data_IF_297834906183
#
_entry.id   IF_297834906183
#
_cell.length_a   1.000
_cell.length_b   1.000
_cell.length_c   1.000
_cell.angle_alpha   90.00
_cell.angle_beta   90.00
_cell.angle_gamma   90.00
#
_symmetry.space_group_name_H-M   'P 1'
#
loop_
_entity.id
_entity.type
_entity.pdbx_description
1 polymer ?
#
# COMPACT_ATOMS: atom_id res chain seq x y z
N UNK A 1 52.51 -4.32 -4.97
CA UNK A 1 51.26 -5.27 -5.29
C UNK A 1 51.24 -5.67 -3.51
N UNK A 2 50.19 -4.85 -3.16
CA UNK A 2 49.22 -5.85 -1.62
C UNK A 2 48.31 -5.40 -2.14
N UNK A 3 47.13 -6.00 -2.56
CA UNK A 3 47.04 -7.24 -0.93
C UNK A 3 45.43 -6.26 -0.70
N UNK A 4 44.47 -6.88 -1.53
CA UNK A 4 42.89 -6.68 -0.65
C UNK A 4 42.69 -5.47 0.59
N UNK A 5 41.70 -5.22 -0.21
CA UNK A 5 40.29 -3.89 0.98
C UNK A 5 39.35 -5.07 0.32
N UNK A 6 38.71 -5.61 1.07
CA UNK A 6 37.43 -6.10 0.76
C UNK A 6 36.67 -5.47 1.93
N UNK A 7 35.49 -5.16 1.81
CA UNK A 7 34.41 -4.72 2.95
C UNK A 7 34.17 -3.01 2.58
N UNK A 8 32.62 -2.96 2.11
CA UNK A 8 31.40 -3.68 2.69
C UNK A 8 30.69 -2.86 1.89
N UNK A 9 29.99 -4.04 0.32
CA UNK A 9 28.69 -3.49 0.04
C UNK A 9 28.09 -4.28 0.49
N UNK A 10 27.35 -4.07 1.52
CA UNK A 10 26.29 -4.95 2.10
C UNK A 10 25.34 -4.85 0.99
N UNK A 11 25.06 -6.14 0.39
CA UNK A 11 23.96 -6.45 -0.52
C UNK A 11 22.86 -6.17 0.25
N UNK A 12 21.89 -5.51 -0.36
CA UNK A 12 20.72 -5.72 0.54
C UNK A 12 20.20 -7.09 0.65
N UNK A 13 20.32 -7.60 1.63
CA UNK A 13 19.85 -8.94 1.56
C UNK A 13 18.59 -9.49 2.13
N UNK A 14 17.50 -9.30 1.08
CA UNK A 14 16.00 -9.37 1.62
C UNK A 14 16.35 -10.56 2.70
N UNK A 15 15.37 -10.79 3.48
CA UNK A 15 15.38 -11.23 4.83
C UNK A 15 14.91 -13.08 4.41
N UNK A 16 15.36 -13.75 4.79
CA UNK A 16 15.53 -15.29 4.25
C UNK A 16 14.23 -15.91 4.80
N UNK A 17 14.13 -15.18 5.93
CA UNK A 17 12.84 -15.98 6.19
C UNK A 17 11.84 -14.48 7.43
N UNK A 18 10.70 -15.03 7.41
CA UNK A 18 9.95 -13.66 8.68
C UNK A 18 8.56 -14.32 9.47
N UNK A 19 9.02 -13.64 10.34
CA UNK A 19 7.40 -13.98 10.90
C UNK A 19 6.14 -13.00 10.63
N UNK A 20 5.10 -13.63 11.06
CA UNK A 20 3.62 -12.87 10.38
C UNK A 20 3.75 -11.46 10.79
N UNK A 21 4.35 -11.22 12.52
CA UNK A 21 4.23 -9.93 12.18
C UNK A 21 5.58 -8.99 11.68
N UNK A 22 6.55 -9.86 11.81
CA UNK A 22 7.53 -8.62 10.97
C UNK A 22 7.48 -8.18 9.44
N UNK A 23 6.56 -9.72 8.74
CA UNK A 23 5.87 -9.00 7.51
C UNK A 23 5.11 -8.19 7.56
N UNK A 24 3.80 -7.98 8.82
CA UNK A 24 2.95 -6.83 9.00
C UNK A 24 3.50 -5.75 9.16
N UNK A 25 4.47 -5.69 9.93
CA UNK A 25 5.18 -4.27 10.10
C UNK A 25 5.66 -3.74 8.97
N UNK A 26 6.40 -4.60 8.50
CA UNK A 26 7.27 -4.50 6.95
C UNK A 26 6.79 -3.75 5.99
N UNK A 27 5.49 -4.94 5.77
CA UNK A 27 4.57 -4.09 5.12
C UNK A 27 3.89 -3.10 5.45
N UNK A 28 3.44 -2.32 6.60
CA UNK A 28 3.13 -1.35 7.22
C UNK A 28 4.07 0.43 6.74
N UNK A 29 5.46 0.09 7.10
CA UNK A 29 6.47 0.53 6.47
C UNK A 29 6.23 1.12 5.27
N UNK A 30 6.13 0.21 4.15
CA UNK A 30 6.02 -0.19 2.88
C UNK A 30 5.06 0.98 2.49
N UNK A 31 3.87 0.78 2.98
CA UNK A 31 2.72 1.40 3.03
C UNK A 31 2.64 2.94 2.80
N UNK A 32 3.29 3.50 4.11
CA UNK A 32 3.95 4.59 4.65
C UNK A 32 5.21 5.55 3.51
N UNK A 33 5.87 4.65 3.33
CA UNK A 33 7.22 5.10 2.40
C UNK A 33 6.34 5.43 1.25
N UNK A 34 5.30 4.59 0.21
CA UNK A 34 4.97 4.40 -1.00
C UNK A 34 3.90 5.78 -0.96
N UNK A 35 3.48 5.94 0.29
CA UNK A 35 2.00 7.24 0.35
C UNK A 35 3.03 8.28 0.71
N UNK A 36 4.03 8.45 1.23
CA UNK A 36 4.84 9.80 1.68
C UNK A 36 5.57 10.18 0.26
N UNK A 37 5.81 8.96 -0.83
CA UNK A 37 6.27 8.95 -1.97
C UNK A 37 5.27 9.35 -2.82
N UNK A 38 4.06 9.48 -2.85
CA UNK A 38 2.73 9.64 -3.57
C UNK A 38 2.26 11.41 -3.91
N UNK A 39 2.76 11.83 -2.44
CA UNK A 39 2.39 13.11 -2.12
C UNK A 39 3.70 13.94 -2.33
N UNK A 40 4.84 13.91 -2.49
CA UNK A 40 6.03 14.62 -2.74
C UNK A 40 6.52 14.26 -3.92
N UNK A 41 6.31 13.65 -4.78
CA UNK A 41 7.02 13.21 -5.93
C UNK A 41 6.30 14.33 -7.23
N UNK A 42 6.37 15.28 -6.98
CA UNK A 42 6.14 16.83 -7.89
C UNK A 42 6.81 16.66 -9.52
N UNK A 43 7.89 15.72 -9.31
CA UNK A 43 8.37 14.95 -10.66
C UNK A 43 8.52 14.31 -11.32
N UNK A 44 6.97 13.60 -11.34
CA UNK A 44 7.09 12.24 -11.39
C UNK A 44 6.04 12.21 -13.17
N UNK A 45 6.49 12.04 -14.39
CA UNK A 45 5.38 11.79 -15.63
C UNK A 45 4.57 10.72 -15.81
N UNK A 46 3.48 10.61 -15.84
CA UNK A 46 2.76 12.05 -15.56
C UNK A 46 2.53 12.81 -14.58
N UNK A 47 2.62 14.17 -14.54
CA UNK A 47 2.46 14.42 -12.91
C UNK A 47 0.71 14.43 -12.48
N UNK A 48 0.54 14.17 -11.80
CA UNK A 48 -0.78 14.04 -10.29
C UNK A 48 -1.24 14.53 -10.78
N UNK A 49 -2.80 14.89 -11.87
CA UNK A 49 -3.32 15.86 -11.61
C UNK A 49 -3.72 16.28 -10.47
N UNK A 50 -3.88 17.39 -10.09
CA UNK A 50 -3.48 18.80 -9.35
C UNK A 50 -4.66 17.42 -8.49
N UNK A 51 -4.18 16.89 -7.46
CA UNK A 51 -4.92 16.62 -6.45
C UNK A 51 -5.41 17.35 -5.31
N UNK A 52 -6.18 17.58 -4.92
CA UNK A 52 -6.14 19.40 -4.10
C UNK A 52 -6.27 18.53 -2.74
N UNK A 53 -4.86 18.77 -2.28
CA UNK A 53 -4.49 18.07 -1.02
C UNK A 53 -4.50 18.89 -0.32
N UNK A 54 -4.66 20.27 -1.06
CA UNK A 54 -4.51 21.51 -0.16
C UNK A 54 -5.98 22.36 -0.71
N UNK A 55 -6.88 21.54 -1.02
CA UNK A 55 -8.21 22.34 -1.16
C UNK A 55 -8.20 23.61 0.34
N UNK A 56 -8.92 24.41 0.23
CA UNK A 56 -9.27 25.44 1.30
C UNK A 56 -10.55 24.52 2.53
N UNK A 57 -11.30 23.50 1.33
CA UNK A 57 -12.15 22.47 2.06
C UNK A 57 -11.02 21.36 3.19
N UNK A 58 -10.74 21.79 3.98
CA UNK A 58 -10.10 21.03 4.96
C UNK A 58 -10.73 19.46 4.82
N UNK A 59 -12.19 19.44 5.35
CA UNK A 59 -12.88 17.92 5.01
C UNK A 59 -12.71 16.83 3.48
N UNK A 60 -12.47 17.61 2.59
CA UNK A 60 -12.14 17.45 1.39
C UNK A 60 -10.81 16.70 1.18
N UNK A 61 -9.53 18.03 1.74
CA UNK A 61 -8.54 17.51 2.10
C UNK A 61 -8.03 16.08 2.78
N UNK A 62 -9.18 16.11 3.76
CA UNK A 62 -8.39 14.80 5.13
C UNK A 62 -9.31 13.81 4.09
N UNK A 63 -10.48 14.12 3.45
CA UNK A 63 -10.72 12.63 2.71
C UNK A 63 -10.34 12.03 1.71
N UNK A 64 -9.52 12.22 0.90
CA UNK A 64 -8.45 12.64 -0.44
C UNK A 64 -7.59 12.35 0.69
N UNK A 65 -6.73 12.44 1.10
CA UNK A 65 -5.65 11.69 1.89
C UNK A 65 -5.47 10.18 2.35
N UNK A 66 -7.19 9.86 2.94
CA UNK A 66 -7.55 8.48 3.78
C UNK A 66 -7.70 7.98 2.41
N UNK A 67 -8.42 8.53 1.64
CA UNK A 67 -9.08 7.63 0.68
C UNK A 67 -7.50 6.97 -0.16
N UNK A 68 -6.13 7.76 -0.67
CA UNK A 68 -5.02 7.15 -0.78
C UNK A 68 -4.48 6.33 -0.13
N UNK A 69 -4.66 6.38 1.24
CA UNK A 69 -4.06 5.73 2.32
C UNK A 69 -4.49 4.14 1.77
N UNK A 70 -6.14 3.75 1.95
CA UNK A 70 -6.76 2.89 1.49
C UNK A 70 -6.63 2.29 0.26
N UNK A 71 -6.39 2.66 -0.69
CA UNK A 71 -5.58 2.34 -1.49
C UNK A 71 -4.37 1.47 -1.71
N UNK A 72 -3.34 2.27 -0.80
CA UNK A 72 -2.13 1.66 -0.77
C UNK A 72 -2.20 0.55 0.21
N UNK A 73 -2.97 0.33 1.08
CA UNK A 73 -3.12 -0.69 2.23
C UNK A 73 -3.67 -1.81 1.14
N UNK A 74 -4.47 -1.66 0.27
CA UNK A 74 -5.38 -2.58 -0.78
C UNK A 74 -3.92 -3.18 -1.34
N UNK A 75 -3.40 -2.17 -1.96
CA UNK A 75 -2.10 -2.96 -2.71
C UNK A 75 -1.40 -3.82 -2.14
N UNK A 76 -1.23 -3.30 -1.00
CA UNK A 76 -0.14 -4.19 -0.15
C UNK A 76 -0.54 -5.38 0.60
N UNK A 77 -1.66 -5.03 0.95
CA UNK A 77 -2.45 -6.48 1.36
C UNK A 77 -2.77 -7.34 -0.04
N UNK A 78 -2.86 -7.43 -1.31
CA UNK A 78 -3.12 -8.12 -2.72
C UNK A 78 -1.56 -8.59 -2.45
N UNK A 79 -0.56 -7.45 -2.71
CA UNK A 79 0.52 -7.88 -3.03
C UNK A 79 1.52 -9.46 -2.14
N UNK A 80 1.12 -8.87 -0.82
CA UNK A 80 1.14 -9.94 0.22
C UNK A 80 0.60 -11.19 -0.08
N UNK A 81 -1.08 -11.39 -0.37
CA UNK A 81 -1.62 -12.21 -0.75
C UNK A 81 -1.35 -13.42 -1.91
N UNK A 82 -1.00 -12.39 -3.09
CA UNK A 82 0.07 -12.92 -4.01
C UNK A 82 1.13 -13.78 -3.92
N UNK A 83 1.95 -13.24 -2.92
CA UNK A 83 3.23 -14.13 -2.85
C UNK A 83 3.15 -14.89 -2.27
N UNK A 84 1.98 -15.38 -1.24
CA UNK A 84 2.33 -16.38 -0.35
C UNK A 84 0.87 -17.50 -0.63
N UNK A 85 0.15 -17.04 -1.84
CA UNK A 85 -1.42 -17.65 -2.31
C UNK A 85 -0.54 -18.94 -2.29
N UNK A 86 -0.95 -20.68 -2.04
CA UNK A 86 -0.90 -21.93 -2.04
C UNK A 86 0.91 -22.23 -1.27
N UNK A 87 1.50 -21.33 -0.97
CA UNK A 87 2.81 -21.89 -0.10
C UNK A 87 2.74 -21.97 1.13
N UNK A 88 1.53 -20.35 2.17
CA UNK A 88 1.45 -20.44 3.39
C UNK A 88 0.24 -21.09 3.67
N UNK A 89 0.22 -21.29 4.82
CA UNK A 89 -1.38 -22.03 5.31
C UNK A 89 -2.25 -19.81 5.82
N UNK A 90 -2.97 -20.32 4.89
CA UNK A 90 -4.09 -19.46 5.24
C UNK A 90 -4.11 -18.38 6.28
N UNK A 91 -3.96 -18.88 7.72
CA UNK A 91 -4.32 -18.49 8.81
C UNK A 91 -3.20 -17.51 9.22
N UNK A 92 -1.81 -18.18 8.40
CA UNK A 92 -0.29 -17.44 8.63
C UNK A 92 -0.13 -16.08 8.16
N UNK A 93 -1.09 -16.16 6.74
CA UNK A 93 -1.11 -14.70 5.90
C UNK A 93 -2.08 -13.71 6.68
N UNK A 94 -3.03 -14.57 7.37
CA UNK A 94 -4.24 -13.66 8.31
C UNK A 94 -3.56 -13.06 8.90
N UNK A 95 -2.83 -13.38 10.04
CA UNK A 95 -1.81 -12.92 11.11
C UNK A 95 -1.02 -11.71 10.60
N UNK A 96 -0.70 -11.83 9.64
CA UNK A 96 0.68 -10.63 8.91
C UNK A 96 -0.72 -9.49 8.55
N UNK A 97 -1.48 -9.90 7.43
CA UNK A 97 -2.51 -8.89 7.56
C UNK A 97 -2.82 -8.05 8.56
N UNK A 98 -3.54 -8.80 9.48
CA UNK A 98 -3.94 -8.36 10.73
C UNK A 98 -2.81 -7.64 11.25
N UNK A 99 -1.51 -7.64 11.60
CA UNK A 99 -0.73 -7.02 11.85
C UNK A 99 -0.53 -5.33 10.96
N UNK A 100 -0.28 -5.47 9.60
CA UNK A 100 -0.40 -4.56 8.69
C UNK A 100 -1.42 -3.70 9.03
N UNK A 101 -2.62 -3.79 9.53
CA UNK A 101 -4.07 -3.07 9.30
C UNK A 101 -3.69 -2.46 10.65
N UNK A 102 -3.66 -3.11 11.63
CA UNK A 102 -3.20 -2.49 13.00
C UNK A 102 -2.16 -1.34 13.39
N UNK A 103 -0.75 -1.97 12.39
CA UNK A 103 0.16 -0.89 12.80
C UNK A 103 0.06 0.39 12.09
N UNK A 104 -0.75 0.10 11.00
CA UNK A 104 -1.23 1.85 10.20
C UNK A 104 -2.36 2.17 11.24
N UNK A 105 -3.19 1.61 11.59
CA UNK A 105 -4.57 2.65 12.31
C UNK A 105 -3.61 2.54 13.74
N UNK A 106 -2.72 2.65 14.34
CA UNK A 106 -1.97 2.88 15.51
C UNK A 106 -1.42 4.05 14.91
N UNK A 107 -0.48 3.78 14.10
CA UNK A 107 0.36 4.89 13.52
C UNK A 107 -0.55 6.10 13.62
N UNK A 108 -1.68 6.10 13.01
CA UNK A 108 -2.78 7.01 12.24
C UNK A 108 -3.15 7.93 13.51
N UNK A 109 -3.58 6.99 14.90
CA UNK A 109 -4.14 7.68 15.90
C UNK A 109 -2.63 8.12 16.72
N UNK A 110 -1.46 7.92 16.62
CA UNK A 110 -0.34 8.15 17.40
C UNK A 110 -0.02 9.88 16.89
N UNK A 111 -0.13 9.95 15.29
CA UNK A 111 0.13 11.13 14.37
C UNK A 111 -1.06 12.03 14.64
N UNK A 112 -2.37 11.70 15.49
CA UNK A 112 -3.37 12.61 15.36
C UNK A 112 -4.73 12.37 14.85
N UNK A 113 -4.95 11.48 14.38
CA UNK A 113 -6.31 11.04 14.07
C UNK A 113 -6.87 10.67 15.35
N UNK A 114 -8.65 11.08 15.65
CA UNK A 114 -9.06 10.59 16.54
C UNK A 114 -9.48 9.23 16.84
N UNK A 115 -9.60 8.33 17.64
CA UNK A 115 -9.77 6.90 18.18
C UNK A 115 -10.98 6.99 17.51
N UNK A 116 -11.96 8.00 18.18
CA UNK A 116 -13.39 8.15 18.11
C UNK A 116 -13.45 7.81 16.07
N UNK A 117 -12.82 8.21 15.53
CA UNK A 117 -12.94 8.05 13.79
C UNK A 117 -12.58 7.16 13.10
N UNK A 118 -11.73 6.16 13.50
CA UNK A 118 -10.88 4.84 13.71
C UNK A 118 -12.31 4.04 12.87
N UNK A 119 -13.58 3.57 13.59
CA UNK A 119 -14.35 2.79 13.18
C UNK A 119 -14.93 3.23 11.71
N UNK A 120 -15.16 4.46 11.31
CA UNK A 120 -15.15 5.04 10.14
C UNK A 120 -14.50 4.57 8.94
N UNK A 121 -13.46 4.86 9.17
CA UNK A 121 -12.24 4.59 8.52
C UNK A 121 -12.08 3.11 7.69
N UNK A 122 -11.90 2.37 9.24
CA UNK A 122 -12.18 0.88 9.06
C UNK A 122 -13.47 0.66 7.88
N UNK A 123 -14.52 0.96 8.42
CA UNK A 123 -15.83 0.70 7.56
C UNK A 123 -15.54 0.95 5.86
N UNK A 124 -14.73 2.33 5.84
CA UNK A 124 -14.62 2.71 4.60
C UNK A 124 -13.25 1.65 3.56
N UNK A 125 -12.29 1.10 4.26
CA UNK A 125 -11.29 0.30 4.09
C UNK A 125 -11.80 -1.00 3.40
N UNK A 126 -13.21 -1.71 4.58
CA UNK A 126 -13.92 -2.60 4.38
C UNK A 126 -14.51 -2.50 2.82
N UNK A 127 -15.17 -1.38 2.75
CA UNK A 127 -15.55 -1.09 1.25
C UNK A 127 -15.13 -1.12 0.07
N UNK A 128 -14.21 -0.15 0.28
CA UNK A 128 -13.06 0.25 -0.60
C UNK A 128 -12.49 -1.20 -1.05
N UNK A 129 -11.69 -2.36 -0.16
CA UNK A 129 -11.38 -3.54 -0.49
C UNK A 129 -12.14 -4.45 -1.01
N UNK A 130 -13.42 -4.67 -1.40
CA UNK A 130 -14.40 -4.89 -2.39
C UNK A 130 -14.78 -4.49 -3.46
N UNK A 131 -14.72 -3.40 -3.26
CA UNK A 131 -14.40 -2.85 -4.57
C UNK A 131 -13.11 -3.03 -5.49
N UNK A 132 -12.35 -2.65 -5.04
CA UNK A 132 -10.92 -2.68 -5.53
C UNK A 132 -10.83 -4.27 -5.89
N UNK A 133 -10.90 -5.06 -5.33
CA UNK A 133 -11.11 -6.76 -5.33
C UNK A 133 -11.59 -7.04 -7.08
N UNK A 134 -12.89 -6.45 -6.78
CA UNK A 134 -14.06 -6.62 -8.09
C UNK A 134 -13.51 -6.20 -9.17
N UNK A 135 -13.03 -4.79 -8.67
CA UNK A 135 -12.60 -4.44 -10.20
C UNK A 135 -11.34 -4.42 -10.97
N UNK A 136 -10.57 -5.00 -10.20
CA UNK A 136 -8.65 -5.33 -10.01
C UNK A 136 -8.77 -7.50 -10.91
N UNK A 137 -10.85 -7.72 -10.64
CA UNK A 137 -10.63 -8.92 -11.28
C UNK A 137 -10.86 -8.34 -12.86
N UNK A 138 -11.95 -7.46 -13.06
CA UNK A 138 -12.09 -7.10 -14.19
C UNK A 138 -10.99 -6.26 -15.29
N UNK A 139 -9.82 -5.92 -14.98
CA UNK A 139 -8.77 -5.37 -15.34
C UNK A 139 -8.28 -4.52 -14.85
N UNK A 140 -6.67 -4.14 -14.48
CA UNK A 140 -5.88 -3.02 -14.21
C UNK A 140 -6.18 -1.56 -14.15
N UNK A 141 -6.60 -0.97 -15.34
CA UNK A 141 -7.78 0.35 -15.52
C UNK A 141 -8.99 0.21 -15.01
N UNK A 142 -9.55 -0.51 -15.11
CA UNK A 142 -11.18 -0.75 -13.97
C UNK A 142 -10.87 -0.61 -12.44
N UNK A 143 -9.22 -0.85 -12.26
CA UNK A 143 -9.09 -0.86 -11.17
C UNK A 143 -8.53 0.85 -10.82
N UNK A 144 -7.89 1.15 -11.55
CA UNK A 144 -7.09 3.12 -11.28
C UNK A 144 -8.70 3.65 -11.62
N UNK A 145 -9.86 3.21 -12.55
CA UNK A 145 -10.93 3.82 -12.29
C UNK A 145 -11.53 4.00 -11.27
N UNK A 146 -11.97 3.36 -10.54
CA UNK A 146 -11.94 3.37 -9.18
C UNK A 146 -11.48 3.96 -8.15
N UNK A 147 -10.27 3.72 -8.43
CA UNK A 147 -9.25 4.73 -7.18
C UNK A 147 -9.78 6.17 -7.67
N UNK A 148 -9.37 5.97 -8.57
CA UNK A 148 -9.66 7.86 -9.03
C UNK A 148 -10.58 8.34 -8.73
N UNK A 149 -11.88 7.59 -8.68
CA UNK A 149 -13.52 8.20 -8.36
C UNK A 149 -13.59 8.67 -6.94
N UNK A 150 -12.65 7.62 -6.07
CA UNK A 150 -12.83 8.34 -4.82
C UNK A 150 -11.13 9.01 -4.11
N UNK A 151 -10.43 9.12 -4.74
CA UNK A 151 -10.29 10.37 -4.48
C UNK A 151 -10.21 11.72 -5.37
N UNK A 152 -11.36 11.80 -6.15
CA UNK A 152 -11.46 12.69 -7.01
C UNK A 152 -13.24 13.41 -6.46
N UNK A 153 -13.87 12.40 -5.45
CA UNK A 153 -15.12 12.62 -5.04
C UNK A 153 -16.28 12.58 -5.84
N UNK A 154 -15.70 12.93 -7.27
CA UNK A 154 -17.08 13.03 -8.23
C UNK A 154 -17.38 12.07 -9.52
N UNK A 155 -15.94 12.68 -10.32
CA UNK A 155 -15.88 11.36 -11.26
C UNK A 155 -14.46 10.86 -11.71
N UNK A 156 -14.32 9.60 -12.46
CA UNK A 156 -12.58 9.01 -12.66
C UNK A 156 -12.66 10.29 -13.26
N UNK A 157 -10.81 10.47 -13.38
CA UNK A 157 -10.40 11.36 -13.94
C UNK A 157 -9.35 10.36 -14.75
N UNK A 158 -9.25 10.85 -15.96
CA UNK A 158 -8.60 9.31 -16.87
C UNK A 158 -7.12 9.44 -16.93
N UNK A 159 -6.61 11.16 -16.57
CA UNK A 159 -5.13 10.39 -16.08
C UNK A 159 -4.84 10.57 -15.21
N UNK A 160 -5.20 10.61 -14.07
CA UNK A 160 -5.44 9.81 -12.71
C UNK A 160 -5.86 8.50 -12.72
N UNK A 161 -6.40 8.07 -13.54
CA UNK A 161 -6.85 6.54 -13.60
C UNK A 161 -5.53 5.65 -13.98
N UNK A 162 -5.40 6.20 -14.91
CA UNK A 162 -4.30 5.51 -15.66
C UNK A 162 -2.46 5.96 -15.12
N UNK A 163 -2.70 6.74 -14.37
CA UNK A 163 -1.46 6.44 -13.16
C UNK A 163 -1.70 5.76 -12.34
N UNK A 164 -2.85 5.65 -11.53
CA UNK A 164 -2.80 5.09 -10.66
C UNK A 164 -3.16 3.34 -11.09
N UNK A 165 -3.25 2.97 -12.30
CA UNK A 165 -3.38 1.56 -13.03
C UNK A 165 -1.27 1.44 -12.73
N UNK A 166 -1.12 2.35 -13.52
CA UNK A 166 0.33 1.87 -13.70
C UNK A 166 1.18 2.06 -12.46
N UNK A 167 0.76 2.35 -11.41
CA UNK A 167 1.10 2.55 -10.16
C UNK A 167 0.65 1.39 -9.29
N UNK A 168 -0.08 1.16 -9.12
CA UNK A 168 -0.91 -0.04 -8.45
C UNK A 168 0.23 -1.54 -9.21
N UNK A 169 0.22 -1.62 -10.25
CA UNK A 169 0.93 -2.65 -10.87
C UNK A 169 2.72 -3.10 -10.27
N UNK A 170 3.66 -1.65 -10.13
CA UNK A 170 4.56 -1.44 -10.08
C UNK A 170 4.80 -1.71 -8.36
N UNK A 171 3.72 -1.18 -7.49
CA UNK A 171 3.51 -1.76 -5.93
C UNK A 171 3.11 -3.47 -6.16
N UNK A 172 2.23 -3.88 -6.64
CA UNK A 172 2.28 -5.10 -6.43
C UNK A 172 2.76 -6.51 -6.94
N UNK A 173 3.63 -6.54 -7.94
CA UNK A 173 4.41 -7.06 -8.95
C UNK A 173 5.70 -7.00 -8.16
N UNK A 174 6.52 -5.89 -8.03
CA UNK A 174 7.62 -5.76 -7.13
C UNK A 174 7.96 -6.35 -5.54
N UNK A 175 6.68 -6.38 -5.05
CA UNK A 175 6.56 -6.88 -3.49
C UNK A 175 6.34 -8.07 -3.62
N UNK A 176 5.24 -8.86 -4.84
CA UNK A 176 5.14 -10.13 -4.65
C UNK A 176 6.25 -10.77 -4.94
N UNK A 177 7.17 -10.27 -6.30
CA UNK A 177 8.65 -10.96 -6.70
C UNK A 177 9.69 -10.69 -5.34
N UNK A 178 9.86 -9.70 -4.56
CA UNK A 178 10.29 -9.73 -3.24
C UNK A 178 10.34 -10.78 -2.28
N UNK A 179 8.92 -10.52 -1.88
CA UNK A 179 8.11 -11.75 -1.09
C UNK A 179 8.04 -13.20 -1.80
N UNK A 180 7.82 -13.37 -2.73
CA UNK A 180 7.97 -14.72 -3.17
C UNK A 180 9.20 -15.46 -2.85
N UNK A 181 10.65 -14.77 -2.91
CA UNK A 181 12.10 -15.10 -2.09
C UNK A 181 11.84 -15.73 -0.65
N UNK A 182 10.68 -14.45 0.24
CA UNK A 182 11.06 -15.09 1.60
C UNK A 182 10.24 -16.41 2.06
N UNK A 183 10.64 -16.79 3.24
CA UNK A 183 9.55 -18.34 4.04
C UNK A 183 8.81 -17.71 5.04
N UNK A 184 8.03 -17.94 5.39
CA UNK A 184 6.83 -17.35 6.48
C UNK A 184 7.12 -18.06 7.35
N UNK A 185 7.64 -18.00 8.57
CA UNK A 185 8.09 -18.92 9.64
C UNK A 185 6.76 -18.66 10.48
N UNK A 186 6.62 -19.64 11.53
CA UNK A 186 6.19 -19.51 13.11
C UNK A 186 6.92 -18.19 14.03
N UNK A 187 6.05 -17.68 14.97
CA UNK A 187 6.14 -16.84 15.57
C UNK A 187 6.92 -17.53 16.79
#
# INVERSE_FOLDING_TARGET
MLGTFIDDVQGFHSPQTMTPTELGDGLAQLIWESFSDFFTKEDAEPSLPDINIFSEDENRSSRTIEEALIFFMWAYTRGGQMAFLGRVPDERIRVGLDTLHRAVFEDMVEHGTPESQLPMFERRVVTRYAEYQQAATESDHRLGEAASRHLMGHQANKSLSAVLSERAIPIVNPLRDFLDEVVLIDS
#
